data_IF_826399313026
#
_entry.id   IF_826399313026
#
_cell.length_a   1.000
_cell.length_b   1.000
_cell.length_c   1.000
_cell.angle_alpha   90.00
_cell.angle_beta   90.00
_cell.angle_gamma   90.00
#
_symmetry.space_group_name_H-M   'P 1'
#
loop_
_entity.id
_entity.type
_entity.pdbx_description
1 polymer ?
#
# COMPACT_ATOMS: atom_id res chain seq x y z
N UNK A 1 -11.65 31.50 4.02
CA UNK A 1 -12.14 30.71 5.16
C UNK A 1 -11.93 29.20 5.06
N UNK A 2 -11.11 28.22 4.70
CA UNK A 2 -11.44 27.19 4.11
C UNK A 2 -11.98 26.13 5.45
N UNK A 3 -12.83 25.56 4.23
CA UNK A 3 -14.18 24.56 4.99
C UNK A 3 -13.13 23.54 5.20
N UNK A 4 -12.17 23.34 6.23
CA UNK A 4 -11.60 22.19 6.45
C UNK A 4 -12.80 20.82 7.38
N UNK A 5 -13.32 20.36 6.09
CA UNK A 5 -14.64 19.44 6.39
C UNK A 5 -14.41 18.63 7.29
N UNK A 6 -14.19 18.00 8.21
CA UNK A 6 -14.44 17.36 9.23
C UNK A 6 -14.10 15.87 9.21
N UNK A 7 -13.01 15.81 8.78
CA UNK A 7 -11.80 14.76 8.52
C UNK A 7 -12.60 13.58 9.85
N UNK A 8 -12.89 12.93 9.81
CA UNK A 8 -13.17 11.73 10.57
C UNK A 8 -12.02 10.90 10.89
N UNK A 9 -11.35 10.98 12.10
CA UNK A 9 -10.68 9.59 11.94
C UNK A 9 -10.49 8.03 12.04
N UNK A 10 -9.57 7.59 11.20
CA UNK A 10 -10.52 5.78 11.11
C UNK A 10 -9.94 5.46 12.05
N UNK A 11 -10.71 4.64 12.21
CA UNK A 11 -11.07 3.46 13.20
C UNK A 11 -10.31 2.43 12.97
N UNK A 12 -9.97 2.14 14.21
CA UNK A 12 -8.45 0.82 13.98
C UNK A 12 -8.92 0.03 12.93
N UNK A 13 -10.12 -0.56 13.17
CA UNK A 13 -10.85 -1.56 12.19
C UNK A 13 -9.95 -1.05 10.97
N UNK A 14 -10.67 0.23 10.04
CA UNK A 14 -10.36 0.42 8.83
C UNK A 14 -8.71 0.08 8.64
N UNK A 15 -8.13 0.82 9.78
CA UNK A 15 -6.38 0.43 9.37
C UNK A 15 -6.36 -0.79 9.08
N UNK A 16 -6.47 -1.55 10.43
CA UNK A 16 -6.26 -3.03 10.36
C UNK A 16 -6.78 -3.34 8.56
N UNK A 17 -8.03 -3.40 7.96
CA UNK A 17 -8.45 -4.12 6.90
C UNK A 17 -7.32 -3.52 5.89
N UNK A 18 -7.15 -2.55 5.78
CA UNK A 18 -6.15 -1.72 4.86
C UNK A 18 -4.75 -2.31 4.80
N UNK A 19 -3.70 -2.70 6.01
CA UNK A 19 -2.88 -3.12 6.35
C UNK A 19 -3.13 -4.65 6.39
N UNK A 20 -3.96 -5.53 6.56
CA UNK A 20 -4.15 -7.12 6.14
C UNK A 20 -4.68 -7.02 4.48
N UNK A 21 -4.93 -6.56 3.70
CA UNK A 21 -5.10 -6.34 2.40
C UNK A 21 -4.01 -5.78 1.82
N UNK A 22 -2.85 -4.84 1.86
CA UNK A 22 -1.67 -4.82 1.64
C UNK A 22 -1.05 -6.01 2.00
N UNK A 23 -0.91 -6.87 3.37
CA UNK A 23 0.16 -7.81 3.62
C UNK A 23 -0.26 -9.09 2.67
N UNK A 24 -1.30 -9.21 2.44
CA UNK A 24 -2.38 -10.73 1.78
C UNK A 24 -1.56 -10.42 0.05
N UNK A 25 -1.43 -8.81 -0.50
CA UNK A 25 -1.12 -8.64 -1.58
C UNK A 25 0.20 -8.47 -1.95
N UNK A 26 1.02 -8.22 -0.83
CA UNK A 26 2.72 -8.26 -0.89
C UNK A 26 2.92 -9.66 -1.05
N UNK A 27 2.32 -10.95 0.08
CA UNK A 27 2.69 -12.01 -0.08
C UNK A 27 2.26 -12.87 -1.25
N UNK A 28 0.90 -12.46 -1.94
CA UNK A 28 0.22 -13.41 -2.98
C UNK A 28 1.23 -12.77 -4.79
N UNK A 29 2.18 -11.46 -4.24
CA UNK A 29 2.83 -11.13 -5.61
C UNK A 29 4.18 -11.36 -5.49
N UNK A 30 4.84 -11.09 -4.52
CA UNK A 30 6.04 -11.81 -4.13
C UNK A 30 6.41 -13.08 -5.05
N UNK A 31 7.38 -13.04 -5.94
CA UNK A 31 8.19 -14.39 -6.18
C UNK A 31 9.57 -14.62 -5.56
N UNK A 32 9.83 -15.73 -6.39
CA UNK A 32 11.46 -15.51 -5.97
C UNK A 32 12.42 -14.81 -6.95
N UNK A 33 11.91 -14.34 -7.64
CA UNK A 33 12.69 -13.76 -8.85
C UNK A 33 12.35 -11.91 -9.01
N UNK A 34 11.27 -11.93 -7.94
CA UNK A 34 10.59 -10.39 -7.61
C UNK A 34 9.99 -10.30 -6.17
N UNK A 35 11.09 -9.30 -5.69
CA UNK A 35 10.50 -9.16 -4.03
C UNK A 35 9.15 -8.31 -3.66
N UNK A 36 8.52 -8.13 -3.17
CA UNK A 36 7.63 -7.12 -2.73
C UNK A 36 7.87 -7.05 -1.20
N UNK A 37 8.13 -5.52 -0.48
CA UNK A 37 7.75 -5.15 0.65
C UNK A 37 7.11 -4.07 0.50
N UNK A 38 6.09 -3.89 2.34
CA UNK A 38 5.16 -2.91 2.18
C UNK A 38 6.39 -2.28 3.74
N UNK A 39 5.95 -0.75 3.55
CA UNK A 39 7.11 -0.50 5.11
C UNK A 39 6.22 0.77 5.56
N UNK A 40 5.46 0.92 6.79
CA UNK A 40 4.69 1.95 7.16
C UNK A 40 5.81 3.06 7.66
N UNK A 41 5.37 4.07 6.66
CA UNK A 41 6.22 5.48 6.49
C UNK A 41 5.29 6.82 7.37
N UNK A 42 5.94 7.89 7.90
CA UNK A 42 5.00 9.00 8.55
C UNK A 42 4.08 9.41 7.87
N UNK A 43 4.31 9.10 6.25
CA UNK A 43 3.09 9.70 5.35
C UNK A 43 2.27 8.36 4.82
N UNK A 44 2.36 7.64 5.06
CA UNK A 44 1.88 6.35 4.50
C UNK A 44 2.06 4.57 4.13
N UNK A 45 1.90 4.34 3.59
CA UNK A 45 2.91 2.80 3.16
C UNK A 45 3.70 2.40 1.89
N UNK A 46 4.27 2.75 1.77
CA UNK A 46 5.80 2.79 0.97
C UNK A 46 5.72 0.90 0.45
N UNK A 47 5.70 0.45 -0.56
CA UNK A 47 5.55 -0.44 -1.35
C UNK A 47 6.59 -0.37 -2.45
N UNK A 48 7.26 -1.41 -1.87
CA UNK A 48 8.77 -1.26 -2.52
C UNK A 48 9.27 -2.43 -3.60
N UNK A 49 9.24 -2.26 -4.89
CA UNK A 49 9.16 -3.63 -5.57
C UNK A 49 10.73 -3.86 -6.04
N UNK A 50 11.24 -5.55 -6.16
CA UNK A 50 12.48 -5.90 -6.06
C UNK A 50 12.94 -6.50 -7.35
N UNK A 51 13.96 -6.80 -8.20
CA UNK A 51 14.41 -7.73 -8.72
C UNK A 51 15.65 -7.99 -8.66
N UNK A 52 15.68 -9.35 -8.05
CA UNK A 52 16.68 -9.72 -7.57
C UNK A 52 17.21 -8.98 -6.28
N UNK A 53 18.45 -8.60 -6.14
CA UNK A 53 18.86 -7.55 -4.68
C UNK A 53 18.76 -6.29 -5.31
N UNK A 54 18.11 -6.06 -6.26
CA UNK A 54 18.12 -4.45 -6.77
C UNK A 54 16.61 -3.69 -6.68
N UNK A 55 16.51 -2.79 -5.95
CA UNK A 55 14.86 -1.95 -5.98
C UNK A 55 14.69 -1.42 -7.28
N UNK A 56 13.77 -2.30 -8.18
CA UNK A 56 13.39 -1.74 -9.20
C UNK A 56 12.05 -0.71 -9.39
N UNK A 57 11.22 -0.53 -8.23
CA UNK A 57 10.37 0.51 -8.08
C UNK A 57 9.55 0.74 -6.68
N UNK A 58 9.36 1.92 -6.73
CA UNK A 58 8.94 2.37 -5.18
C UNK A 58 7.39 3.07 -5.30
N UNK A 59 6.49 2.98 -4.60
CA UNK A 59 5.40 3.27 -4.47
C UNK A 59 5.12 3.92 -3.19
N UNK A 60 4.50 5.22 -2.79
CA UNK A 60 3.83 5.67 -1.97
C UNK A 60 1.96 5.46 -1.83
N UNK A 61 1.70 5.27 -1.14
CA UNK A 61 0.00 5.06 -0.77
C UNK A 61 0.21 6.08 0.14
N UNK A 62 -0.38 7.30 0.13
CA UNK A 62 -0.80 8.33 1.47
C UNK A 62 -1.60 7.58 2.16
N UNK A 63 -1.59 8.04 3.33
CA UNK A 63 -2.48 7.69 4.38
C UNK A 63 -3.71 8.34 4.18
N UNK A 64 -4.05 9.48 3.77
CA UNK A 64 -5.10 9.78 3.56
C UNK A 64 -6.00 9.37 1.95
N UNK A 65 -4.96 8.35 1.26
CA UNK A 65 -5.82 7.56 0.44
C UNK A 65 -6.11 6.22 0.75
N UNK A 66 -5.28 5.63 1.83
CA UNK A 66 -6.09 4.71 2.62
C UNK A 66 -7.04 4.80 3.41
N UNK A 67 -7.24 6.18 3.53
CA UNK A 67 -9.10 6.62 4.26
C UNK A 67 -10.16 6.44 3.27
N UNK A 68 -9.75 6.39 2.11
CA UNK A 68 -10.83 6.42 1.00
C UNK A 68 -10.73 5.32 0.24
N UNK A 69 -9.96 4.41 0.14
CA UNK A 69 -9.84 3.11 -0.95
C UNK A 69 -9.60 2.28 -0.05
N UNK A 70 -10.92 1.21 -1.02
CA UNK A 70 -11.28 -0.07 -0.55
C UNK A 70 -10.21 -1.03 -0.56
N UNK A 71 -10.46 -1.98 0.32
CA UNK A 71 -9.14 -3.08 0.53
C UNK A 71 -8.81 -3.63 -0.81
N UNK A 72 -10.05 -3.91 -1.86
CA UNK A 72 -9.07 -4.58 -2.90
C UNK A 72 -8.53 -3.52 -3.81
N UNK A 73 -9.23 -2.29 -3.98
CA UNK A 73 -8.38 -1.73 -4.60
C UNK A 73 -6.12 -1.41 -4.21
N UNK A 74 -6.53 -1.53 -3.07
CA UNK A 74 -5.14 -1.41 -2.56
C UNK A 74 -4.53 -2.53 -2.92
N UNK A 75 -4.97 -3.68 -3.00
CA UNK A 75 -4.58 -5.28 -3.62
C UNK A 75 -4.37 -4.96 -4.65
N UNK A 76 -5.03 -4.22 -5.82
CA UNK A 76 -5.15 -4.05 -7.34
C UNK A 76 -3.85 -3.65 -7.77
N UNK A 77 -3.37 -1.88 -6.54
CA UNK A 77 -2.29 -1.38 -7.19
C UNK A 77 -1.05 -1.74 -6.68
N UNK A 78 -0.77 -2.72 -5.78
CA UNK A 78 0.22 -3.65 -5.69
C UNK A 78 0.47 -4.50 -6.92
N UNK A 79 -0.44 -5.28 -6.62
CA UNK A 79 -0.58 -6.35 -8.21
C UNK A 79 0.03 -5.88 -9.65
N UNK A 80 -0.57 -4.27 -9.53
CA UNK A 80 -0.42 -3.76 -10.83
C UNK A 80 1.01 -3.13 -10.73
N UNK A 81 1.47 -2.85 -9.54
CA UNK A 81 3.20 -2.36 -9.14
C UNK A 81 3.89 -4.02 -9.54
N UNK A 82 3.51 -5.23 -9.18
CA UNK A 82 4.09 -6.16 -9.02
C UNK A 82 4.28 -6.51 -10.33
N UNK A 83 3.35 -6.48 -12.09
CA UNK A 83 3.37 -6.63 -12.73
C UNK A 83 4.46 -5.90 -13.61
N UNK A 84 4.69 -4.76 -13.12
CA UNK A 84 5.81 -4.17 -14.02
C UNK A 84 7.27 -4.10 -13.33
N UNK A 85 7.56 -4.72 -12.58
CA UNK A 85 8.43 -5.26 -11.99
C UNK A 85 9.52 -6.41 -13.16
#
# INVERSE_FOLDING_TARGET
MDDLGSYRALTADEIVLGLSAIGQAVVRHATPQKGIRATLAPDGVRIEGYRGIHKAQTMLIPFRDLKRKPAHLLAQEIATLAARL
#
